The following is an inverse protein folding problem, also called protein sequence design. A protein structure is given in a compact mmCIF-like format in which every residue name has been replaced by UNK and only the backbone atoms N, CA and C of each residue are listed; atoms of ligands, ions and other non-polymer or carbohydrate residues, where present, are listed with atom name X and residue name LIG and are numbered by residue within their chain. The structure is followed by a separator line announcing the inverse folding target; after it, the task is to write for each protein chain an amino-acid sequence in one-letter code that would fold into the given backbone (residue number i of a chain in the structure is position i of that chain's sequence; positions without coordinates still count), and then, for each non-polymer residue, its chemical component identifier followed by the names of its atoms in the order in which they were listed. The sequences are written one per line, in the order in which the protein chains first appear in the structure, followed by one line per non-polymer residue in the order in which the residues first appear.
data_IF_234068242028
#
_entry.id   IF_234068242028
#
_cell.length_a   1.000
_cell.length_b   1.000
_cell.length_c   1.000
_cell.angle_alpha   90.00
_cell.angle_beta   90.00
_cell.angle_gamma   90.00
#
_symmetry.space_group_name_H-M   'P 1'
#
loop_
_entity.id
_entity.type
_entity.pdbx_description
1 polymer ?
#
# COMPACT_ATOMS: atom_id res chain seq x y z
N UNK A 1 -10.77 13.02 7.91
CA UNK A 1 -9.96 12.42 6.48
C UNK A 1 -10.29 11.09 5.85
N UNK A 2 -9.97 11.80 4.18
CA UNK A 2 -10.27 10.57 3.66
C UNK A 2 -9.38 9.21 3.22
N UNK A 3 -9.39 8.32 3.13
CA UNK A 3 -8.23 7.84 2.71
C UNK A 3 -7.43 7.67 1.58
N UNK A 4 -8.22 8.14 0.55
CA UNK A 4 -7.69 7.97 -0.93
C UNK A 4 -7.33 9.51 -0.90
N UNK A 5 -7.18 10.21 0.44
CA UNK A 5 -6.23 11.19 -0.45
C UNK A 5 -5.29 11.51 0.48
N UNK A 6 -3.96 12.27 -0.24
CA UNK A 6 -2.76 11.84 0.08
C UNK A 6 -2.18 12.29 1.87
N UNK A 7 -3.17 13.27 2.36
CA UNK A 7 -2.99 13.94 3.22
C UNK A 7 -3.05 13.02 4.34
N UNK A 8 -3.82 11.83 4.93
CA UNK A 8 -3.60 11.21 6.28
C UNK A 8 -2.31 10.75 6.21
N UNK A 9 -2.14 10.07 4.73
CA UNK A 9 -0.53 9.48 4.95
C UNK A 9 0.55 10.04 4.86
N UNK A 10 0.11 11.47 4.51
CA UNK A 10 1.22 12.65 4.42
C UNK A 10 2.16 12.48 6.31
N UNK A 11 0.59 12.86 6.51
CA UNK A 11 0.14 13.43 7.91
C UNK A 11 0.92 12.37 9.15
N UNK A 12 0.58 10.94 8.45
CA UNK A 12 1.41 9.70 9.44
C UNK A 12 2.61 10.12 9.31
N UNK A 13 3.33 9.96 8.02
CA UNK A 13 4.73 9.66 7.79
C UNK A 13 5.41 11.19 8.67
N UNK A 14 5.00 11.93 8.79
CA UNK A 14 5.52 13.42 9.33
C UNK A 14 5.57 13.25 11.13
N UNK A 15 4.47 12.48 11.19
CA UNK A 15 4.46 12.06 13.18
C UNK A 15 5.38 11.15 13.61
N UNK A 16 5.42 10.36 12.70
CA UNK A 16 6.85 9.29 12.57
C UNK A 16 8.06 9.61 12.33
N UNK A 17 8.37 10.63 11.74
CA UNK A 17 9.36 11.10 11.47
C UNK A 17 10.24 10.53 10.20
N UNK A 18 9.29 10.29 9.35
CA UNK A 18 10.06 9.24 8.18
C UNK A 18 9.44 10.12 6.60
N UNK A 19 10.22 9.82 5.55
CA UNK A 19 9.97 10.44 4.33
C UNK A 19 8.86 9.81 4.06
N UNK A 20 7.43 9.80 2.93
CA UNK A 20 7.13 9.24 2.34
C UNK A 20 7.42 8.09 1.49
N UNK A 21 8.55 8.28 0.96
CA UNK A 21 9.09 7.43 -0.01
C UNK A 21 9.69 6.13 0.81
N UNK A 22 9.52 6.54 2.20
CA UNK A 22 10.96 5.33 3.15
C UNK A 22 9.62 5.21 3.49
N UNK A 23 8.46 4.86 3.43
CA UNK A 23 7.21 4.51 3.93
C UNK A 23 6.75 3.50 3.15
N UNK A 24 6.02 2.24 3.80
CA UNK A 24 5.20 1.28 2.84
C UNK A 24 4.05 1.15 3.63
N UNK A 25 2.77 1.31 2.49
CA UNK A 25 2.15 0.90 3.22
C UNK A 25 0.79 -0.31 2.83
N UNK A 26 0.50 -1.49 3.95
CA UNK A 26 -0.36 -2.65 3.80
C UNK A 26 -1.73 -2.57 3.75
N UNK A 27 -2.41 -2.61 2.69
CA UNK A 27 -4.06 -2.45 2.95
C UNK A 27 -4.38 -2.91 1.86
N UNK A 28 -5.99 -3.39 2.16
CA UNK A 28 -6.79 -3.94 1.06
C UNK A 28 -7.59 -3.61 0.55
N UNK A 29 -7.86 -2.02 0.70
CA UNK A 29 -8.63 -1.55 -0.23
C UNK A 29 -8.26 -0.54 -1.60
N UNK A 30 -8.67 -0.55 -2.78
CA UNK A 30 -7.94 0.50 -3.57
C UNK A 30 -8.32 1.98 -3.21
N UNK A 31 -9.28 2.02 -2.37
CA UNK A 31 -9.18 3.70 -1.96
C UNK A 31 -8.15 3.75 -0.66
N UNK A 32 -7.66 3.36 -0.15
CA UNK A 32 -6.48 3.51 1.09
C UNK A 32 -4.96 3.42 -0.10
N UNK A 33 -4.97 2.44 -0.82
CA UNK A 33 -3.66 2.70 -1.72
C UNK A 33 -3.66 3.30 -2.44
N UNK A 34 -4.83 3.70 -3.00
CA UNK A 34 -4.72 5.56 -3.93
C UNK A 34 -3.95 6.31 -2.98
N UNK A 35 -4.69 6.83 -1.98
CA UNK A 35 -4.05 7.46 -1.43
C UNK A 35 -2.74 7.67 -0.93
N UNK A 36 -2.00 6.70 -0.51
CA UNK A 36 -1.02 6.32 -0.56
C UNK A 36 0.07 6.48 -1.31
N UNK A 37 -0.87 6.15 -2.69
CA UNK A 37 0.59 6.75 -3.66
C UNK A 37 0.79 7.75 -3.86
N UNK A 38 -0.55 8.10 -3.96
CA UNK A 38 -0.45 9.81 -3.70
C UNK A 38 0.24 10.75 -3.14
N UNK A 39 0.49 9.97 -1.91
CA UNK A 39 1.67 10.54 -1.42
C UNK A 39 3.14 9.94 -1.50
N UNK A 40 2.91 9.16 -2.21
CA UNK A 40 4.29 8.86 -3.00
C UNK A 40 5.00 7.81 -2.00
N UNK A 41 3.90 6.88 -1.05
CA UNK A 41 4.53 5.50 -0.57
C UNK A 41 4.52 4.59 -1.47
N UNK A 42 5.13 3.59 -1.04
CA UNK A 42 5.12 2.33 -1.29
C UNK A 42 3.70 1.31 -0.85
N UNK A 43 3.41 0.86 -1.66
CA UNK A 43 2.06 -0.15 -1.59
C UNK A 43 1.99 -1.38 -1.82
N UNK A 44 1.64 -1.83 -0.74
CA UNK A 44 1.29 -3.30 -0.54
C UNK A 44 0.04 -3.91 -0.60
N UNK A 45 -0.74 -4.05 -1.58
CA UNK A 45 -2.27 -4.76 -1.52
C UNK A 45 -1.94 -6.19 -1.21
N UNK A 46 -3.20 -6.35 -0.33
CA UNK A 46 -3.40 -6.91 0.44
C UNK A 46 -4.76 -8.17 0.13
N UNK A 47 -4.54 -9.11 0.28
CA UNK A 47 -6.47 -10.22 -0.85
C UNK A 47 -7.46 -9.74 0.85
N UNK A 48 -8.22 -9.53 0.03
CA UNK A 48 -9.60 -9.64 1.15
C UNK A 48 -10.65 -9.75 0.43
N UNK A 49 -11.30 -10.95 1.18
CA UNK A 49 -12.23 -11.51 0.41
C UNK A 49 -13.36 -10.39 0.36
N UNK A 50 -13.60 -9.37 1.17
CA UNK A 50 -14.56 -8.40 1.27
C UNK A 50 -14.13 -7.84 -0.07
N UNK A 51 -13.30 -7.63 -0.30
CA UNK A 51 -12.54 -6.41 -1.52
C UNK A 51 -12.41 -7.12 -2.89
N UNK A 52 -12.71 -8.53 -2.62
CA UNK A 52 -11.97 -9.12 -4.33
C UNK A 52 -12.35 -8.33 -5.38
N UNK A 53 -13.79 -7.72 -5.75
CA UNK A 53 -13.85 -7.04 -6.78
C UNK A 53 -13.08 -6.45 -7.20
N UNK A 54 -12.20 -5.80 -6.06
CA UNK A 54 -10.83 -4.85 -6.66
C UNK A 54 -9.39 -5.25 -6.97
N UNK A 55 -9.65 -6.87 -6.79
CA UNK A 55 -8.27 -7.37 -6.91
C UNK A 55 -7.76 -7.11 -8.34
N UNK A 56 -8.36 -6.79 -9.65
CA UNK A 56 -7.74 -7.23 -11.04
C UNK A 56 -6.97 -5.14 -10.90
N UNK A 57 -7.84 -4.70 -10.02
CA UNK A 57 -7.05 -3.36 -10.46
C UNK A 57 -6.15 -3.00 -9.38
N UNK A 58 -6.46 -3.66 -7.91
CA UNK A 58 -5.22 -3.87 -6.83
C UNK A 58 -4.11 -4.03 -7.68
N UNK A 59 -4.17 -5.47 -8.00
CA UNK A 59 -3.19 -6.34 -8.41
C UNK A 59 -2.37 -4.89 -9.46
N UNK A 60 -3.07 -4.06 -10.70
CA UNK A 60 -2.03 -3.35 -11.49
C UNK A 60 -1.18 -2.45 -10.36
N UNK A 61 -2.37 -1.81 -9.85
CA UNK A 61 -2.04 -0.23 -9.06
C UNK A 61 -0.62 -0.42 -8.07
N UNK A 62 -0.92 -1.50 -7.20
CA UNK A 62 0.10 -1.31 -6.33
C UNK A 62 1.45 -2.06 -6.63
N UNK A 63 2.46 -1.64 -6.14
CA UNK A 63 3.56 -2.01 -6.06
C UNK A 63 3.87 -3.85 -6.03
N UNK A 64 3.19 -4.07 -4.90
CA UNK A 64 2.73 -5.84 -4.79
C UNK A 64 1.80 -5.84 -4.27
N UNK A 65 1.31 -6.92 -4.27
CA UNK A 65 -0.05 -7.50 -4.45
C UNK A 65 -0.24 -8.94 -3.49
N UNK A 66 -0.58 -9.16 -2.50
CA UNK A 66 -0.18 -10.49 -2.04
C UNK A 66 -1.46 -10.87 -1.09
N UNK A 67 -1.65 -12.07 -1.10
CA UNK A 67 -2.83 -13.27 -0.50
C UNK A 67 -2.87 -13.04 1.13
N UNK A 68 -1.54 -13.34 0.98
CA UNK A 68 -1.18 -13.54 2.88
C UNK A 68 0.06 -12.63 3.25
N UNK A 69 0.09 -12.66 4.08
CA UNK A 69 1.78 -11.84 5.09
C UNK A 69 2.79 -12.97 4.91
N UNK A 70 2.25 -13.79 5.01
CA UNK A 70 3.42 -15.08 4.83
C UNK A 70 3.98 -15.24 3.36
N UNK A 71 3.41 -14.48 2.23
CA UNK A 71 4.05 -14.34 1.03
C UNK A 71 5.36 -13.26 1.29
N UNK A 72 5.34 -12.40 2.01
CA UNK A 72 6.67 -11.42 2.41
C UNK A 72 7.77 -12.04 2.82
N UNK A 73 7.45 -13.43 3.46
CA UNK A 73 8.47 -14.34 4.16
C UNK A 73 9.73 -14.84 2.53
N UNK A 74 8.77 -14.75 1.77
CA UNK A 74 9.65 -15.57 0.26
C UNK A 74 9.69 -14.56 -0.56
N UNK A 75 9.67 -13.39 -0.54
CA UNK A 75 9.79 -12.76 -1.39
C UNK A 75 10.85 -11.75 -1.25
N UNK A 76 12.09 -11.61 -2.29
CA UNK A 76 13.31 -10.89 -2.50
C UNK A 76 13.05 -9.54 -2.01
N UNK A 77 13.93 -8.72 -0.87
CA UNK A 77 13.47 -7.66 -0.69
C UNK A 77 13.20 -6.62 -1.89
N UNK A 78 14.19 -7.18 -3.06
CA UNK A 78 13.96 -5.67 -4.05
C UNK A 78 12.50 -6.05 -4.74
N UNK A 79 12.14 -7.18 -4.07
CA UNK A 79 10.25 -6.94 -4.76
C UNK A 79 9.58 -6.29 -4.30
N UNK A 80 9.68 -5.74 -3.02
CA UNK A 80 8.88 -4.82 -2.37
C UNK A 80 9.77 -3.21 -2.45
N UNK A 81 10.87 -3.05 -2.84
CA UNK A 81 11.82 -1.79 -2.86
C UNK A 81 11.78 -1.13 -4.42
N UNK A 82 11.52 -0.16 -4.46
CA UNK A 82 11.63 0.68 -6.02
C UNK A 82 12.77 0.01 -6.65
#
# INVERSE_FOLDING_TARGET
MHKKHPDVWLAAAEKNGVRPEDCTVFDDSLAACSGARLAKMRVVGVHDDFFNQEEKEMRAFCDVYIRSFEELLWMPEQKIRR
#
